data_IF_513597168005
#
_entry.id   IF_513597168005
#
_cell.length_a   1.000
_cell.length_b   1.000
_cell.length_c   1.000
_cell.angle_alpha   90.00
_cell.angle_beta   90.00
_cell.angle_gamma   90.00
#
_symmetry.space_group_name_H-M   'P 1'
#
loop_
_entity.id
_entity.type
_entity.pdbx_description
1 polymer ?
#
# COMPACT_ATOMS: atom_id res chain seq x y z
N UNK A 1 -7.45 6.06 -6.99
CA UNK A 1 -6.90 5.70 -8.40
C UNK A 1 -4.98 5.66 -7.96
N UNK A 2 -4.92 4.25 -8.09
CA UNK A 2 -3.43 4.24 -7.57
C UNK A 2 -2.15 4.23 -8.67
N UNK A 3 -2.60 4.21 -9.67
CA UNK A 3 -1.62 4.41 -10.90
C UNK A 3 -1.65 6.36 -10.65
N UNK A 4 -2.59 7.21 -10.61
CA UNK A 4 -2.31 8.10 -10.43
C UNK A 4 -1.76 9.03 -9.45
N UNK A 5 -1.81 8.29 -8.18
CA UNK A 5 -0.86 8.42 -6.97
C UNK A 5 0.58 8.30 -7.85
N UNK A 6 0.98 6.70 -8.02
CA UNK A 6 2.39 6.55 -8.82
C UNK A 6 2.97 8.15 -9.89
N UNK A 7 2.10 7.84 -10.47
CA UNK A 7 2.40 9.48 -11.65
C UNK A 7 2.34 11.05 -11.01
N UNK A 8 2.32 10.67 -10.01
CA UNK A 8 1.88 12.14 -8.89
C UNK A 8 3.60 12.24 -8.38
N UNK A 9 3.97 11.17 -8.29
CA UNK A 9 4.77 10.58 -7.37
C UNK A 9 6.75 10.75 -8.07
N UNK A 10 6.73 9.67 -9.44
CA UNK A 10 7.19 9.77 -10.29
C UNK A 10 7.41 10.52 -11.79
N UNK A 11 6.00 10.54 -12.06
CA UNK A 11 6.54 11.63 -13.04
C UNK A 11 6.09 13.05 -13.20
N UNK A 12 5.21 13.12 -12.61
CA UNK A 12 4.85 15.14 -12.33
C UNK A 12 5.78 15.66 -11.13
N UNK A 13 5.93 14.64 -10.26
CA UNK A 13 6.63 15.64 -9.17
C UNK A 13 6.20 16.35 -8.55
N UNK A 14 4.98 16.15 -8.37
CA UNK A 14 4.16 17.47 -7.73
C UNK A 14 4.70 17.71 -6.48
N UNK A 15 5.14 19.06 -6.15
CA UNK A 15 5.30 19.41 -4.93
C UNK A 15 4.37 19.02 -3.90
N UNK A 16 5.01 18.01 -2.36
CA UNK A 16 4.09 17.39 -1.47
C UNK A 16 2.97 18.37 -0.79
N UNK A 17 3.63 19.39 -1.02
CA UNK A 17 2.14 20.34 0.11
C UNK A 17 1.32 20.49 -1.01
N UNK A 18 1.06 20.78 -2.15
CA UNK A 18 -0.14 20.75 -3.05
C UNK A 18 -1.10 20.52 -2.71
N UNK A 19 -2.01 21.31 -3.16
CA UNK A 19 -3.64 20.91 -3.21
C UNK A 19 -4.09 19.69 -4.44
N UNK A 20 -3.16 19.70 -5.12
CA UNK A 20 -3.27 18.66 -6.30
C UNK A 20 -2.71 17.69 -5.62
N UNK A 21 -1.51 17.52 -5.13
CA UNK A 21 -0.90 16.24 -4.34
C UNK A 21 -1.96 15.54 -3.14
N UNK A 22 -2.73 16.76 -2.57
CA UNK A 22 -3.56 16.25 -1.35
C UNK A 22 -4.58 15.78 -1.86
N UNK A 23 -5.40 15.95 -2.90
CA UNK A 23 -6.29 15.36 -3.72
C UNK A 23 -5.99 14.16 -4.35
N UNK A 24 -5.00 13.79 -4.66
CA UNK A 24 -4.52 12.46 -5.09
C UNK A 24 -4.14 11.55 -4.02
N UNK A 25 -3.49 11.81 -3.26
CA UNK A 25 -3.30 10.96 -1.63
C UNK A 25 -4.68 10.61 -1.51
N UNK A 26 -5.62 11.66 -1.47
CA UNK A 26 -7.08 11.30 -0.85
C UNK A 26 -7.54 10.21 -1.60
N UNK A 27 -7.78 10.38 -3.24
CA UNK A 27 -7.92 9.63 -3.83
C UNK A 27 -7.29 8.50 -4.09
N UNK A 28 -6.05 7.76 -3.77
CA UNK A 28 -5.61 6.67 -3.54
C UNK A 28 -6.13 6.17 -2.10
N UNK A 29 -6.14 6.92 -1.16
CA UNK A 29 -6.75 6.05 -0.35
C UNK A 29 -8.42 5.90 -0.26
N UNK A 30 -9.27 6.38 -0.63
CA UNK A 30 -10.50 5.97 -1.18
C UNK A 30 -10.30 4.68 -1.53
N UNK A 31 -9.68 5.09 -2.95
CA UNK A 31 -9.45 3.36 -3.75
C UNK A 31 -8.98 2.36 -2.86
N UNK A 32 -7.74 2.59 -2.35
CA UNK A 32 -7.32 1.10 -1.11
C UNK A 32 -8.30 0.58 -0.49
N UNK A 33 -9.22 1.17 0.46
CA UNK A 33 -10.38 1.35 0.83
C UNK A 33 -11.65 0.25 0.40
N UNK A 34 -11.64 0.90 -1.16
CA UNK A 34 -12.32 0.35 -1.42
C UNK A 34 -12.48 -1.07 -2.13
N UNK A 35 -11.19 -1.23 -2.65
CA UNK A 35 -10.28 -3.11 -2.65
C UNK A 35 -10.49 -3.91 -1.27
N UNK A 36 -10.09 -3.55 -0.32
CA UNK A 36 -10.27 -3.66 0.61
C UNK A 36 -11.53 -4.55 1.26
N UNK A 37 -12.38 -3.29 1.09
CA UNK A 37 -13.89 -4.01 1.76
C UNK A 37 -14.68 -4.47 0.21
N UNK A 38 -13.95 -3.68 -0.69
CA UNK A 38 -14.59 -5.57 -1.88
C UNK A 38 -14.37 -6.47 -1.95
N UNK A 39 -12.82 -7.03 -0.94
CA UNK A 39 -12.30 -8.41 -0.96
C UNK A 39 -12.91 -9.02 0.16
N UNK A 40 -13.67 -8.25 1.56
CA UNK A 40 -14.00 -8.61 2.41
C UNK A 40 -15.57 -8.85 2.54
N UNK A 41 -15.87 -9.86 3.68
CA UNK A 41 -17.22 -9.94 3.77
C UNK A 41 -18.06 -8.82 4.85
N UNK A 42 -17.27 -7.72 4.85
CA UNK A 42 -17.25 -6.58 6.29
C UNK A 42 -18.03 -5.38 5.41
N UNK A 43 -18.83 -4.77 5.57
CA UNK A 43 -19.45 -3.38 4.81
C UNK A 43 -18.81 -1.89 5.88
N UNK A 44 -18.27 -2.83 6.98
CA UNK A 44 -18.03 -1.59 7.66
C UNK A 44 -16.48 -0.76 7.53
N UNK A 45 -16.17 0.29 7.08
CA UNK A 45 -14.63 0.59 6.68
C UNK A 45 -13.99 0.84 8.29
N UNK A 46 -14.67 1.02 9.35
CA UNK A 46 -13.76 1.26 10.23
C UNK A 46 -13.27 -0.47 10.82
N UNK A 47 -13.69 -1.55 9.97
CA UNK A 47 -13.50 -3.01 10.45
C UNK A 47 -11.98 -3.49 9.93
N UNK A 48 -11.56 -2.35 8.49
CA UNK A 48 -10.30 -3.05 7.52
C UNK A 48 -9.37 -2.65 7.95
N UNK A 49 -9.08 -2.04 9.54
CA UNK A 49 -8.29 -2.02 10.12
C UNK A 49 -8.12 -2.75 11.42
N UNK A 50 -8.86 -4.00 11.67
CA UNK A 50 -8.63 -4.83 12.70
C UNK A 50 -9.13 -6.21 11.89
N UNK A 51 -8.33 -7.47 12.73
CA UNK A 51 -8.05 -8.49 12.72
C UNK A 51 -8.93 -9.43 11.61
N UNK A 52 -10.12 -8.80 12.16
CA UNK A 52 -11.44 -9.93 11.53
C UNK A 52 -11.81 -9.70 10.16
N UNK A 53 -11.57 -9.33 9.25
CA UNK A 53 -12.01 -8.68 7.89
C UNK A 53 -11.63 -10.48 7.11
N UNK A 54 -12.88 -11.01 7.55
CA UNK A 54 -13.09 -12.18 6.73
C UNK A 54 -12.91 -12.13 4.85
N UNK A 55 -12.01 -12.82 4.42
CA UNK A 55 -11.64 -12.39 2.82
C UNK A 55 -12.58 -13.48 2.11
N UNK A 56 -13.09 -12.68 0.95
CA UNK A 56 -13.56 -13.46 -0.23
C UNK A 56 -12.70 -14.14 -1.34
N UNK A 57 -12.75 -15.80 -1.19
CA UNK A 57 -11.62 -16.15 -2.21
C UNK A 57 -11.79 -16.12 -3.78
N UNK A 58 -12.95 -15.97 -4.45
CA UNK A 58 -13.13 -15.48 -5.51
C UNK A 58 -12.63 -13.57 -5.85
N UNK A 59 -12.92 -13.21 -5.13
CA UNK A 59 -12.68 -11.64 -5.57
C UNK A 59 -10.63 -11.20 -4.88
N UNK A 60 -10.32 -12.05 -3.95
CA UNK A 60 -8.84 -12.38 -3.88
C UNK A 60 -8.31 -12.74 -5.17
N UNK A 61 -8.77 -14.08 -5.66
CA UNK A 61 -7.92 -14.24 -7.05
C UNK A 61 -8.28 -13.58 -8.20
N UNK A 62 -9.92 -12.10 -8.16
CA UNK A 62 -9.61 -11.63 -9.25
C UNK A 62 -8.32 -10.73 -9.07
N UNK A 63 -8.14 -10.03 -7.64
CA UNK A 63 -7.17 -8.83 -7.36
C UNK A 63 -5.75 -9.26 -7.58
N UNK A 64 -5.54 -11.05 -7.67
CA UNK A 64 -4.07 -11.40 -8.41
C UNK A 64 -4.17 -11.37 -9.65
N UNK A 65 -5.27 -11.59 -10.48
CA UNK A 65 -5.51 -11.72 -11.65
C UNK A 65 -4.86 -10.86 -11.93
N UNK A 66 -6.16 -9.46 -11.25
CA UNK A 66 -5.58 -8.20 -12.16
C UNK A 66 -4.59 -7.21 -11.68
N UNK A 67 -3.42 -8.25 -10.91
CA UNK A 67 -2.26 -7.69 -10.84
C UNK A 67 -2.46 -6.84 -10.25
N UNK A 68 -3.38 -6.60 -8.91
CA UNK A 68 -3.56 -5.57 -7.98
C UNK A 68 -2.42 -5.41 -6.73
N UNK A 69 -1.82 -6.57 -6.42
CA UNK A 69 -0.43 -6.92 -5.45
C UNK A 69 0.54 -5.69 -6.09
N UNK A 70 1.05 -5.88 -7.50
CA UNK A 70 2.36 -5.11 -8.28
C UNK A 70 1.88 -3.79 -7.76
N UNK A 71 0.17 -3.18 -8.10
CA UNK A 71 0.29 -1.95 -7.81
C UNK A 71 0.58 -0.95 -6.28
N UNK A 72 0.12 -2.27 -5.55
CA UNK A 72 0.14 -1.47 -4.18
C UNK A 72 1.68 -1.33 -3.62
N UNK A 73 2.41 -2.71 -4.34
CA UNK A 73 3.76 -2.50 -4.20
C UNK A 73 4.25 -1.18 -4.76
N UNK A 74 4.23 -0.42 -5.96
CA UNK A 74 4.43 0.56 -6.56
C UNK A 74 3.91 1.72 -5.63
N UNK A 75 2.74 1.80 -5.56
CA UNK A 75 2.08 2.79 -4.06
C UNK A 75 3.41 2.72 -2.80
N UNK A 76 3.48 1.67 -2.55
CA UNK A 76 4.48 1.51 -1.17
C UNK A 76 5.82 2.13 -1.38
N UNK A 77 6.31 1.72 -2.72
CA UNK A 77 8.00 2.34 -3.03
C UNK A 77 8.34 3.78 -3.29
N UNK A 78 6.63 4.12 -3.68
CA UNK A 78 7.16 5.50 -4.79
C UNK A 78 7.42 7.05 -4.06
N UNK A 79 6.76 7.18 -3.20
CA UNK A 79 7.65 8.03 -1.83
C UNK A 79 8.25 7.79 -1.68
N UNK A 80 9.07 6.96 -1.95
CA UNK A 80 11.15 6.94 -1.04
C UNK A 80 11.62 6.71 -1.99
N UNK A 81 11.20 6.18 -2.71
CA UNK A 81 12.17 5.60 -4.36
C UNK A 81 11.59 6.79 -5.35
N UNK A 82 12.46 7.43 -6.02
CA UNK A 82 12.14 7.77 -7.47
C UNK A 82 13.40 7.37 -8.48
N UNK A 83 12.72 6.56 -9.73
CA UNK A 83 13.80 5.93 -10.20
C UNK A 83 13.95 7.12 -11.56
N UNK A 84 13.06 8.30 -11.57
CA UNK A 84 13.30 9.30 -12.74
C UNK A 84 13.85 10.41 -12.10
N UNK A 85 14.32 10.75 -10.89
CA UNK A 85 15.17 11.28 -10.26
C UNK A 85 16.38 11.14 -9.55
N UNK A 86 17.23 10.19 -10.25
CA UNK A 86 18.15 9.28 -9.55
C UNK A 86 19.30 10.41 -9.99
N UNK A 87 19.11 11.19 -10.66
CA UNK A 87 20.58 12.35 -11.11
C UNK A 87 20.06 13.48 -10.40
N UNK A 88 19.46 13.83 -9.28
CA UNK A 88 19.31 14.57 -8.49
C UNK A 88 19.31 13.77 -6.91
N UNK A 89 19.35 12.35 -6.82
CA UNK A 89 19.13 11.89 -5.57
C UNK A 89 18.46 12.54 -3.87
N UNK A 90 17.48 13.23 -4.83
CA UNK A 90 15.87 13.42 -4.12
C UNK A 90 15.08 12.67 -3.65
N UNK A 91 15.15 11.51 -2.73
CA UNK A 91 13.94 11.18 -2.50
C UNK A 91 12.74 12.63 -1.91
N UNK A 92 11.62 12.18 -2.51
CA UNK A 92 10.53 12.89 -1.99
C UNK A 92 10.14 13.00 -0.44
N UNK A 93 10.32 11.74 0.05
CA UNK A 93 9.95 11.44 1.36
C UNK A 93 11.10 10.64 1.71
N UNK A 94 12.05 10.83 2.88
CA UNK A 94 12.91 9.79 3.99
C UNK A 94 11.91 8.64 4.54
N UNK A 95 12.30 7.65 4.26
CA UNK A 95 11.72 6.81 5.17
C UNK A 95 11.21 7.13 6.71
N UNK A 96 12.50 6.97 7.52
CA UNK A 96 12.56 7.92 8.54
C UNK A 96 11.86 8.98 9.22
N UNK A 97 11.31 9.33 8.05
CA UNK A 97 10.20 10.59 8.21
C UNK A 97 8.74 10.76 8.16
N UNK A 98 8.62 9.20 7.80
CA UNK A 98 7.24 9.04 7.23
C UNK A 98 6.37 8.82 8.39
N UNK A 99 6.68 8.84 9.93
CA UNK A 99 5.58 8.59 11.05
C UNK A 99 5.33 9.70 11.48
N UNK A 100 6.09 11.05 11.01
CA UNK A 100 6.06 12.15 11.31
C UNK A 100 4.24 12.66 11.22
N UNK A 101 3.87 13.73 11.81
CA UNK A 101 2.80 14.16 11.72
C UNK A 101 2.09 14.96 10.35
N UNK A 102 3.24 15.41 10.13
CA UNK A 102 3.32 16.07 8.47
C UNK A 102 3.05 14.78 7.69
N UNK A 103 3.21 13.81 7.71
CA UNK A 103 2.97 13.09 6.54
C UNK A 103 2.50 12.14 6.81
N UNK A 104 1.19 11.99 7.97
CA UNK A 104 0.81 11.18 8.24
C UNK A 104 -0.40 10.51 7.03
N UNK A 105 -1.01 11.31 5.66
CA UNK A 105 -1.63 11.09 4.91
C UNK A 105 -0.72 9.97 4.14
N UNK A 106 0.38 10.08 3.53
CA UNK A 106 1.21 9.14 3.24
C UNK A 106 1.36 7.40 3.88
N UNK A 107 1.63 7.95 5.04
CA UNK A 107 1.64 7.02 6.19
C UNK A 107 0.44 6.13 6.09
N UNK A 108 -0.79 6.59 5.95
CA UNK A 108 -1.75 6.01 5.78
C UNK A 108 -2.13 5.14 4.75
N UNK A 109 -2.12 5.85 3.57
CA UNK A 109 -1.70 5.23 2.29
C UNK A 109 -1.28 3.74 2.54
N UNK A 110 0.55 3.73 2.93
CA UNK A 110 1.28 2.68 2.59
C UNK A 110 0.49 1.65 3.94
N UNK A 111 0.20 2.24 4.98
CA UNK A 111 -0.66 1.68 6.10
C UNK A 111 -2.17 0.56 5.04
N UNK A 112 -2.37 1.35 4.43
CA UNK A 112 -3.99 0.71 3.64
C UNK A 112 -3.30 -0.43 2.77
N UNK A 113 -1.95 -0.21 1.90
CA UNK A 113 -1.26 -0.85 0.82
C UNK A 113 -1.12 -2.10 1.42
N UNK A 114 -0.61 -2.42 3.06
CA UNK A 114 0.03 -3.59 3.88
C UNK A 114 -1.25 -4.35 3.88
N UNK A 115 -1.96 -3.88 4.65
CA UNK A 115 -3.52 -4.17 4.94
C UNK A 115 -4.56 -4.78 3.51
N UNK A 116 -4.15 -4.47 2.62
CA UNK A 116 -4.91 -4.97 1.15
C UNK A 116 -3.83 -5.84 0.83
N UNK A 117 -3.06 -6.21 1.05
CA UNK A 117 -1.95 -7.08 0.61
C UNK A 117 -1.77 -8.07 1.61
N UNK A 118 -2.08 -8.03 2.83
CA UNK A 118 -2.61 -9.45 3.72
C UNK A 118 -3.85 -9.52 3.32
N UNK A 119 -4.99 -8.80 3.37
CA UNK A 119 -5.95 -9.60 3.04
C UNK A 119 -6.39 -10.50 1.18
N UNK A 120 -5.41 -9.82 0.36
CA UNK A 120 -5.13 -10.51 -0.34
C UNK A 120 -4.66 -11.99 -0.37
N UNK A 121 -3.67 -12.22 0.48
CA UNK A 121 -3.24 -14.12 0.86
C UNK A 121 -3.68 -14.45 1.94
N UNK A 122 -4.24 -13.92 2.66
CA UNK A 122 -4.98 -14.10 3.95
C UNK A 122 -5.96 -15.45 3.55
N UNK A 123 -5.29 -16.89 4.86
CA UNK A 123 -5.83 -18.03 4.81
C UNK A 123 -5.55 -18.88 3.26
N UNK A 124 -4.55 -18.42 2.26
CA UNK A 124 -4.03 -18.79 1.06
C UNK A 124 -2.85 -18.97 1.18
N UNK A 125 -1.66 -19.85 1.55
CA UNK A 125 -0.44 -19.69 1.32
C UNK A 125 -0.17 -19.89 -0.24
N UNK A 126 -1.00 -20.01 -0.99
CA UNK A 126 -0.90 -19.92 -2.26
C UNK A 126 -0.68 -18.43 -3.40
N UNK A 127 -1.24 -18.06 -2.45
CA UNK A 127 -1.44 -16.03 -2.84
C UNK A 127 0.13 -15.80 -2.47
N UNK A 128 0.13 -16.19 -1.18
CA UNK A 128 1.37 -15.58 -0.42
C UNK A 128 2.68 -15.33 -1.48
N UNK A 129 2.70 -16.42 -2.78
CA UNK A 129 3.88 -16.31 -3.50
C UNK A 129 4.51 -15.72 -4.40
N UNK A 130 3.21 -14.82 -4.56
CA UNK A 130 2.62 -13.68 -5.49
C UNK A 130 3.54 -12.35 -4.69
N UNK A 131 3.90 -12.54 -3.59
CA UNK A 131 4.20 -11.55 -2.11
C UNK A 131 5.69 -11.70 -1.96
N UNK A 132 5.69 -12.69 -2.26
CA UNK A 132 7.10 -13.62 -2.09
C UNK A 132 8.97 -12.41 -2.27
N UNK A 133 8.85 -11.91 -3.84
CA UNK A 133 9.54 -11.19 -4.85
C UNK A 133 9.81 -9.94 -3.79
N UNK A 134 8.62 -9.33 -2.87
CA UNK A 134 8.84 -8.11 -2.14
C UNK A 134 9.57 -7.99 -0.79
N UNK A 135 9.37 -9.26 -0.45
CA UNK A 135 9.72 -9.53 1.49
C UNK A 135 11.15 -8.17 1.40
N UNK A 136 11.96 -8.62 0.93
CA UNK A 136 13.25 -7.29 0.89
C UNK A 136 12.76 -6.04 0.95
N UNK A 137 11.76 -5.81 0.25
CA UNK A 137 11.02 -3.91 0.90
C UNK A 137 10.26 -4.00 1.85
N UNK A 138 9.85 -5.10 2.61
CA UNK A 138 8.87 -5.38 3.22
C UNK A 138 10.00 -5.14 4.71
N UNK A 139 10.74 -6.00 4.90
CA UNK A 139 11.59 -5.94 5.83
C UNK A 139 12.68 -4.34 5.83
N UNK A 140 12.46 -3.65 5.02
CA UNK A 140 12.99 -2.48 4.72
C UNK A 140 12.02 -1.48 5.53
N UNK A 141 10.88 -2.03 5.57
CA UNK A 141 9.61 -0.51 5.97
C UNK A 141 9.17 -1.31 7.35
N UNK A 142 9.46 -2.35 8.13
CA UNK A 142 9.07 -3.24 9.05
C UNK A 142 9.09 -1.98 10.73
N UNK A 143 10.11 -1.01 10.76
CA UNK A 143 9.84 -0.67 12.08
C UNK A 143 9.51 1.27 11.26
N UNK A 144 8.67 1.33 10.49
CA UNK A 144 8.19 3.06 10.13
C UNK A 144 6.68 2.82 10.72
N UNK A 145 6.45 1.73 11.48
CA UNK A 145 4.54 1.65 12.56
C UNK A 145 3.15 1.33 11.60
N UNK A 146 4.14 0.81 9.85
CA UNK A 146 3.06 0.32 9.26
C UNK A 146 2.38 -1.46 9.53
N UNK A 147 1.71 -1.69 9.10
CA UNK A 147 1.41 -3.36 9.57
C UNK A 147 1.75 -4.21 8.41
N UNK A 148 3.13 -3.87 8.26
CA UNK A 148 3.89 -4.93 7.65
C UNK A 148 4.05 -6.22 8.37
N UNK A 149 4.32 -6.38 9.94
CA UNK A 149 4.22 -7.65 10.68
C UNK A 149 3.04 -8.44 10.14
N UNK A 150 2.27 -8.13 10.43
CA UNK A 150 0.70 -8.31 10.58
C UNK A 150 0.96 -9.08 8.44
N UNK A 151 1.05 -8.21 7.89
CA UNK A 151 1.04 -8.93 6.22
C UNK A 151 2.22 -10.18 5.93
N UNK A 152 3.56 -9.79 6.93
CA UNK A 152 4.42 -11.37 7.08
C UNK A 152 3.67 -12.50 7.54
N UNK A 153 3.30 -12.33 8.98
CA UNK A 153 2.65 -13.57 9.11
C UNK A 153 1.96 -14.38 8.35
N UNK A 154 1.18 -13.53 8.29
CA UNK A 154 0.16 -14.41 6.94
C UNK A 154 0.10 -14.71 5.75
N UNK A 155 1.54 -14.42 5.46
CA UNK A 155 2.37 -14.82 4.47
C UNK A 155 3.15 -16.17 4.93
N UNK A 156 2.95 -16.37 5.88
CA UNK A 156 3.87 -17.89 6.47
C UNK A 156 3.31 -18.34 7.57
N UNK A 157 1.56 -18.46 7.40
CA UNK A 157 0.69 -19.28 7.97
C UNK A 157 0.20 -20.27 7.02
#
# INVERSE_FOLDING_TARGET
>A
NLLAYVRAFWTLALPYQSDRMAKVITNCRVSLTHLITFCTESKKAGSLLTRSAKPIARKQRLLLDQNVHKFAMLVLECPFKNPLRTFRGESLLRLQDVDKPKHRRIHLVCTLCYQLLKVMVMGRPSFALCLAPFIPLMQTQLQYGFTVTDTLLEMFK
#
